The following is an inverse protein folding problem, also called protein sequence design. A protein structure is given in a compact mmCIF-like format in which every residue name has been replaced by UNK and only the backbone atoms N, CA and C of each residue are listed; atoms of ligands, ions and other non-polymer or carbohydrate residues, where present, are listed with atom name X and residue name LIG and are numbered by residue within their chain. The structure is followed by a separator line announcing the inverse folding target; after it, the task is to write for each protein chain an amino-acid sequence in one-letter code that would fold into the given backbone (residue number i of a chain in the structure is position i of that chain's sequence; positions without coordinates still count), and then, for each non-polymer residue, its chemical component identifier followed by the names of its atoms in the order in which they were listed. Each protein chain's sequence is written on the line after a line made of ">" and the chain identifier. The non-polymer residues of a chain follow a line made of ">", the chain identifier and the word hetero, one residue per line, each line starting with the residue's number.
data_IF_599765667151
#
_entry.id   IF_599765667151
#
_cell.length_a   1.000
_cell.length_b   1.000
_cell.length_c   1.000
_cell.angle_alpha   90.00
_cell.angle_beta   90.00
_cell.angle_gamma   90.00
#
_symmetry.space_group_name_H-M   'P 1'
#
loop_
_entity.id
_entity.type
_entity.pdbx_description
1 polymer ?
#
# COMPACT_ATOMS: atom_id res chain seq x y z
N UNK A 1 37.63 -52.47 50.97
CA UNK A 1 39.01 -51.28 49.95
C UNK A 1 38.72 -51.99 48.60
N UNK A 2 38.69 -53.50 48.37
CA UNK A 2 38.75 -54.03 47.00
C UNK A 2 37.73 -53.60 46.40
N UNK A 3 36.13 -53.24 46.27
CA UNK A 3 34.99 -52.88 45.78
C UNK A 3 34.95 -51.22 45.62
N UNK A 4 36.27 -50.18 45.97
CA UNK A 4 35.60 -49.01 45.76
C UNK A 4 36.74 -48.73 44.59
N UNK A 5 37.88 -49.40 44.56
CA UNK A 5 38.84 -48.98 43.88
C UNK A 5 38.77 -49.72 42.20
N UNK A 6 37.77 -50.56 41.84
CA UNK A 6 37.20 -50.77 40.86
C UNK A 6 36.11 -50.15 40.13
N UNK A 7 34.95 -49.61 41.30
CA UNK A 7 34.48 -48.55 40.90
C UNK A 7 35.04 -47.21 40.82
N UNK A 8 36.02 -46.72 41.03
CA UNK A 8 36.80 -45.77 40.49
C UNK A 8 37.47 -45.71 39.14
N UNK A 9 38.05 -46.96 38.95
CA UNK A 9 38.85 -47.06 37.93
C UNK A 9 37.80 -47.19 36.50
N UNK A 10 36.49 -47.75 37.08
CA UNK A 10 35.43 -47.60 35.65
C UNK A 10 34.84 -46.07 35.42
N UNK A 11 34.35 -45.50 36.12
CA UNK A 11 34.34 -43.98 36.06
C UNK A 11 35.52 -43.42 35.74
N UNK A 12 36.92 -43.55 35.79
CA UNK A 12 37.29 -42.65 35.10
C UNK A 12 37.93 -43.75 33.47
N UNK A 13 37.51 -44.71 33.40
CA UNK A 13 37.76 -45.05 32.17
C UNK A 13 36.91 -44.31 31.41
N UNK A 14 35.14 -44.43 31.68
CA UNK A 14 34.44 -43.66 31.27
C UNK A 14 34.77 -42.31 31.05
N UNK A 15 35.27 -41.51 31.78
CA UNK A 15 35.69 -39.95 31.43
C UNK A 15 36.50 -40.11 30.55
N UNK A 16 37.56 -40.74 30.37
CA UNK A 16 38.51 -40.96 29.21
C UNK A 16 37.43 -41.19 27.74
N UNK A 17 36.96 -42.30 27.71
CA UNK A 17 36.29 -42.35 26.75
C UNK A 17 35.44 -41.66 26.12
N UNK A 18 35.00 -40.71 26.85
CA UNK A 18 33.91 -39.59 26.78
C UNK A 18 35.03 -38.33 26.52
N UNK A 19 35.84 -38.03 27.16
CA UNK A 19 36.89 -37.03 26.29
C UNK A 19 37.74 -37.58 25.11
N UNK A 20 37.73 -38.72 24.63
CA UNK A 20 37.90 -38.93 23.66
C UNK A 20 37.00 -39.11 22.26
N UNK A 21 35.76 -39.40 22.69
CA UNK A 21 34.65 -39.03 22.08
C UNK A 21 34.51 -37.87 21.20
N UNK A 22 34.56 -36.55 22.44
CA UNK A 22 34.31 -35.58 22.25
C UNK A 22 36.04 -34.67 21.38
N UNK A 23 36.94 -35.62 21.86
CA UNK A 23 37.98 -35.25 20.27
C UNK A 23 38.26 -35.48 19.25
N UNK A 24 37.57 -36.70 19.34
CA UNK A 24 37.05 -37.49 17.56
C UNK A 24 36.62 -36.72 16.94
N UNK A 25 35.23 -36.51 17.75
CA UNK A 25 34.20 -34.92 16.77
C UNK A 25 34.54 -34.26 16.61
N UNK A 26 35.38 -33.49 17.57
CA UNK A 26 36.33 -32.04 16.98
C UNK A 26 36.50 -32.31 16.27
N UNK A 27 37.86 -33.43 16.02
CA UNK A 27 38.96 -33.34 14.97
C UNK A 27 38.03 -33.78 13.15
N UNK A 28 37.10 -34.75 13.72
CA UNK A 28 35.95 -35.16 12.44
C UNK A 28 35.21 -33.59 11.84
N UNK A 29 35.30 -32.95 13.05
CA UNK A 29 34.52 -31.49 12.40
C UNK A 29 35.19 -30.41 11.86
N UNK A 30 36.69 -30.16 12.03
CA UNK A 30 37.48 -29.58 11.28
C UNK A 30 37.99 -30.47 10.23
N UNK A 31 37.87 -31.25 9.91
CA UNK A 31 38.56 -32.00 8.86
C UNK A 31 38.22 -32.39 7.22
N UNK A 32 36.92 -31.69 7.04
CA UNK A 32 36.02 -32.15 5.66
C UNK A 32 35.40 -30.93 5.27
N UNK A 33 34.92 -31.10 4.16
CA UNK A 33 34.08 -29.54 3.45
C UNK A 33 32.60 -30.35 3.58
N UNK A 34 32.57 -31.35 3.34
CA UNK A 34 31.24 -32.45 3.00
C UNK A 34 30.77 -32.52 4.42
N UNK A 35 31.24 -32.77 5.78
CA UNK A 35 30.30 -32.79 6.16
C UNK A 35 29.63 -31.63 7.00
N UNK A 36 30.25 -30.57 6.88
CA UNK A 36 29.85 -29.03 6.89
C UNK A 36 28.48 -28.63 6.65
N UNK A 37 28.17 -29.30 5.42
CA UNK A 37 27.24 -29.48 4.58
C UNK A 37 25.87 -30.15 5.15
N UNK A 38 26.34 -31.61 5.79
CA UNK A 38 25.53 -32.39 6.43
C UNK A 38 24.69 -31.80 7.42
N UNK A 39 25.68 -31.53 8.58
CA UNK A 39 25.43 -30.42 9.87
C UNK A 39 24.52 -29.32 9.94
N UNK A 40 25.36 -28.42 8.76
CA UNK A 40 24.51 -27.45 8.49
C UNK A 40 23.07 -27.74 7.87
N UNK A 41 22.60 -29.25 7.47
CA UNK A 41 21.33 -29.22 7.11
C UNK A 41 20.88 -29.52 7.90
N UNK A 42 21.14 -30.35 9.03
CA UNK A 42 20.17 -30.87 9.69
C UNK A 42 20.11 -29.84 10.91
N UNK A 43 20.77 -28.82 11.47
CA UNK A 43 20.78 -27.54 12.17
C UNK A 43 19.73 -27.39 11.46
N UNK A 44 19.84 -26.51 10.36
CA UNK A 44 18.58 -25.95 9.54
C UNK A 44 17.16 -26.46 9.49
N UNK A 45 17.11 -27.41 9.35
CA UNK A 45 15.72 -28.55 9.43
C UNK A 45 15.51 -28.30 10.91
N UNK A 46 16.16 -28.60 12.26
CA UNK A 46 15.74 -28.58 13.49
C UNK A 46 15.61 -27.24 13.92
N UNK A 47 16.01 -25.97 13.82
CA UNK A 47 16.31 -25.08 13.76
C UNK A 47 15.04 -24.63 13.02
N UNK A 48 14.62 -24.44 11.85
CA UNK A 48 13.09 -24.37 10.94
C UNK A 48 12.13 -24.38 11.55
N UNK A 49 11.66 -25.83 12.58
CA UNK A 49 10.59 -26.44 13.47
C UNK A 49 10.78 -25.30 14.60
N UNK A 50 11.71 -24.77 15.05
CA UNK A 50 11.53 -23.88 16.37
C UNK A 50 11.11 -22.42 16.15
N UNK A 51 11.75 -22.11 14.82
CA UNK A 51 11.43 -20.84 14.78
C UNK A 51 9.98 -20.68 14.00
N UNK A 52 9.64 -21.76 13.61
CA UNK A 52 7.94 -21.21 12.45
C UNK A 52 7.12 -21.47 13.18
N UNK A 53 7.48 -22.07 14.62
CA UNK A 53 6.68 -22.11 15.81
C UNK A 53 5.88 -20.77 16.62
N UNK A 54 7.52 -20.26 16.98
CA UNK A 54 7.09 -18.87 17.13
C UNK A 54 6.35 -17.78 16.83
N UNK A 55 7.22 -17.40 15.30
CA UNK A 55 6.60 -16.60 14.58
C UNK A 55 4.78 -16.96 14.19
N UNK A 56 4.58 -17.84 14.49
CA UNK A 56 2.94 -18.07 14.16
C UNK A 56 2.18 -17.61 15.15
N UNK A 57 2.46 -18.10 16.82
CA UNK A 57 1.96 -17.65 17.43
C UNK A 57 2.23 -15.99 17.83
N UNK A 58 3.38 -15.97 17.54
CA UNK A 58 3.66 -14.20 17.71
C UNK A 58 2.63 -13.56 16.81
N UNK A 59 1.98 -14.22 15.30
CA UNK A 59 1.10 -13.51 14.56
C UNK A 59 -0.09 -13.65 14.90
N UNK A 60 -0.50 -14.82 15.35
CA UNK A 60 -1.62 -14.77 15.94
C UNK A 60 -2.07 -14.05 17.43
N UNK A 61 -1.10 -13.47 18.39
CA UNK A 61 -1.37 -12.80 19.08
C UNK A 61 -1.98 -11.35 18.56
N UNK A 62 -0.69 -10.98 17.81
CA UNK A 62 -0.95 -9.59 16.96
C UNK A 62 -2.54 -9.12 16.25
N UNK A 63 -2.74 -10.62 16.01
CA UNK A 63 -4.09 -10.68 15.14
C UNK A 63 -5.09 -10.23 15.79
N UNK A 64 -5.19 -10.45 17.35
CA UNK A 64 -5.99 -10.67 18.41
C UNK A 64 -6.02 -8.84 19.04
N UNK A 65 -4.88 -8.50 19.25
CA UNK A 65 -4.56 -7.07 19.24
C UNK A 65 -4.73 -6.13 17.89
N UNK A 66 -4.53 -6.76 16.76
CA UNK A 66 -5.25 -6.00 15.74
C UNK A 66 -6.82 -5.81 15.86
N UNK A 67 -7.34 -7.08 15.94
CA UNK A 67 -9.05 -6.64 15.70
C UNK A 67 -9.39 -6.09 16.91
N UNK A 68 -8.89 -6.32 18.39
CA UNK A 68 -9.32 -4.93 19.47
C UNK A 68 -9.08 -3.80 18.77
N UNK A 69 -7.87 -3.38 18.41
CA UNK A 69 -7.73 -2.20 18.08
C UNK A 69 -8.64 -1.20 16.71
N UNK A 70 -8.94 -2.22 15.93
CA UNK A 70 -10.14 -1.87 14.85
C UNK A 70 -11.03 -1.96 15.18
N UNK A 71 -11.59 -2.66 16.19
CA UNK A 71 -13.01 -2.58 16.64
C UNK A 71 -13.11 -1.55 17.71
N UNK A 72 -11.73 -1.36 18.40
CA UNK A 72 -12.15 0.34 18.85
C UNK A 72 -12.33 1.68 17.97
N UNK A 73 -11.78 1.20 16.69
CA UNK A 73 -11.76 2.46 15.77
C UNK A 73 -13.32 2.33 15.21
N UNK A 74 -13.65 1.20 14.67
CA UNK A 74 -14.72 1.49 14.06
C UNK A 74 -16.01 1.82 15.41
N UNK A 75 -15.79 1.09 16.39
CA UNK A 75 -16.56 2.54 17.23
C UNK A 75 -16.76 3.92 17.70
N UNK A 76 -15.38 3.84 17.40
CA UNK A 76 -15.26 5.74 17.79
C UNK A 76 -15.86 6.22 15.85
N UNK A 77 -15.28 5.69 15.30
CA UNK A 77 -15.78 6.09 13.96
C UNK A 77 -17.95 6.07 13.80
N UNK A 78 -18.30 5.02 14.28
CA UNK A 78 -19.31 4.94 14.50
C UNK A 78 -20.39 5.86 15.28
N UNK A 79 -19.61 5.80 16.70
CA UNK A 79 -20.32 6.86 17.37
C UNK A 79 -20.10 8.46 16.84
N UNK A 80 -18.73 8.73 16.39
CA UNK A 80 -18.98 10.34 15.80
C UNK A 80 -19.59 10.56 14.39
N UNK A 81 -19.64 9.16 13.33
CA UNK A 81 -20.67 9.31 12.52
C UNK A 81 -22.30 9.33 13.20
N UNK A 82 -22.77 8.83 14.01
CA UNK A 82 -23.94 9.05 14.65
C UNK A 82 -23.89 10.57 15.21
N UNK A 83 -23.03 11.54 16.02
CA UNK A 83 -22.74 12.55 16.47
C UNK A 83 -23.31 13.59 15.28
N UNK A 84 -22.37 13.37 13.81
CA UNK A 84 -22.80 14.35 12.55
C UNK A 84 -23.97 13.94 12.02
N UNK A 85 -24.56 13.14 12.06
CA UNK A 85 -25.83 13.10 11.81
C UNK A 85 -26.97 13.26 13.08
N UNK A 86 -26.57 13.41 13.75
CA UNK A 86 -27.65 13.86 14.85
C UNK A 86 -27.35 15.23 14.70
N UNK A 87 -26.36 16.09 14.29
CA UNK A 87 -26.03 17.62 14.21
C UNK A 87 -26.86 17.69 12.80
N UNK A 88 -26.33 17.26 12.09
CA UNK A 88 -26.81 17.61 10.68
C UNK A 88 -28.66 17.74 10.84
N UNK A 89 -29.02 16.35 11.52
CA UNK A 89 -30.68 16.49 11.92
C UNK A 89 -31.37 17.95 12.68
N UNK A 90 -30.81 18.10 13.26
CA UNK A 90 -30.72 19.11 14.02
C UNK A 90 -30.68 20.55 13.07
N UNK A 91 -29.86 20.47 12.43
CA UNK A 91 -29.59 21.89 11.69
C UNK A 91 -30.28 22.06 10.67
N UNK A 92 -31.39 21.15 10.09
CA UNK A 92 -32.32 21.11 9.01
C UNK A 92 -31.40 21.09 7.21
N UNK A 93 -30.06 21.13 7.84
CA UNK A 93 -29.33 20.54 6.71
C UNK A 93 -29.28 19.00 6.48
N UNK A 94 -29.71 18.78 5.46
CA UNK A 94 -29.42 17.35 4.91
C UNK A 94 -27.80 17.33 4.84
N UNK A 95 -27.56 16.19 4.95
CA UNK A 95 -25.83 15.84 5.67
C UNK A 95 -25.38 16.12 4.07
N UNK A 96 -24.88 17.40 4.01
CA UNK A 96 -23.56 17.38 2.91
C UNK A 96 -22.69 16.27 2.86
N UNK A 97 -22.61 15.23 4.00
CA UNK A 97 -22.30 13.65 3.62
C UNK A 97 -22.92 12.66 2.38
N UNK A 98 -21.84 13.21 1.46
CA UNK A 98 -21.64 12.33 0.61
C UNK A 98 -22.81 11.80 -0.73
N UNK A 99 -22.99 12.99 -1.10
CA UNK A 99 -23.85 12.85 -2.40
C UNK A 99 -22.52 12.12 -3.43
N UNK A 100 -21.31 12.35 -2.87
CA UNK A 100 -20.01 11.60 -3.87
C UNK A 100 -19.80 10.27 -3.39
N UNK A 101 -20.83 9.99 -1.84
CA UNK A 101 -20.39 8.47 -1.52
C UNK A 101 -21.35 7.70 -2.41
N UNK A 102 -22.58 8.05 -2.96
CA UNK A 102 -23.71 7.53 -3.30
C UNK A 102 -22.85 6.70 -4.99
N UNK A 103 -22.34 7.69 -5.23
CA UNK A 103 -22.21 7.80 -6.51
C UNK A 103 -20.23 6.59 -7.02
N UNK A 104 -20.15 6.08 -6.12
CA UNK A 104 -18.80 5.30 -6.00
C UNK A 104 -18.95 3.89 -4.88
N UNK A 105 -18.41 2.94 -5.85
CA UNK A 105 -18.39 1.70 -4.86
C UNK A 105 -17.25 1.79 -4.42
N UNK A 106 -16.87 0.81 -3.42
CA UNK A 106 -15.19 0.73 -2.62
C UNK A 106 -14.89 -1.06 -2.41
N UNK A 107 -14.03 -1.16 -3.47
CA UNK A 107 -13.78 -2.59 -3.10
C UNK A 107 -12.39 -3.00 -2.36
N UNK A 108 -12.04 -3.34 -0.96
CA UNK A 108 -11.16 -3.63 -0.52
C UNK A 108 -9.93 -4.76 -1.15
N UNK A 109 -8.97 -4.22 -1.64
CA UNK A 109 -7.77 -5.60 -2.04
C UNK A 109 -6.57 -5.65 -1.48
N UNK A 110 -6.43 -6.76 -1.28
CA UNK A 110 -4.32 -7.37 -1.37
C UNK A 110 -3.86 -6.94 -2.04
N UNK A 111 -2.64 -6.20 -2.20
CA UNK A 111 -1.74 -6.02 -3.02
C UNK A 111 -0.53 -7.60 -3.34
N UNK A 112 -0.42 -8.14 -4.03
CA UNK A 112 -0.12 -9.29 -4.76
C UNK A 112 1.24 -8.79 -5.25
N UNK A 113 1.35 -7.63 -5.70
CA UNK A 113 2.59 -7.74 -6.36
C UNK A 113 2.83 -6.46 -6.50
N UNK A 114 4.50 -5.52 -6.18
CA UNK A 114 4.51 -4.03 -6.85
C UNK A 114 5.60 -3.70 -7.29
N UNK A 115 5.89 -2.60 -8.64
CA UNK A 115 7.20 -3.12 -9.02
C UNK A 115 7.81 -1.06 -8.06
N UNK A 116 8.78 -1.16 -8.01
CA UNK A 116 9.50 0.21 -7.19
C UNK A 116 10.42 0.48 -8.06
N UNK A 117 11.34 0.09 -9.02
CA UNK A 117 12.49 1.18 -9.16
C UNK A 117 12.42 1.36 -11.05
N UNK A 118 11.16 0.99 -10.94
CA UNK A 118 10.82 1.68 -12.56
C UNK A 118 10.10 3.07 -12.77
N UNK A 119 10.05 3.79 -14.24
CA UNK A 119 9.71 5.05 -14.84
C UNK A 119 8.37 4.22 -14.98
N UNK A 120 7.61 3.26 -14.87
CA UNK A 120 6.34 2.32 -15.37
C UNK A 120 6.30 1.32 -14.31
N UNK A 121 6.00 2.14 -12.97
CA UNK A 121 5.77 1.26 -11.51
C UNK A 121 4.10 0.90 -11.84
N UNK A 122 3.78 -0.63 -11.48
CA UNK A 122 2.87 -1.08 -11.19
C UNK A 122 2.54 -1.78 -10.12
N UNK A 123 1.24 -2.20 -10.17
CA UNK A 123 0.49 -3.09 -9.12
C UNK A 123 -0.03 -3.82 -9.63
N UNK A 124 -0.32 -5.09 -9.03
CA UNK A 124 -1.09 -6.50 -8.96
C UNK A 124 -1.68 -6.61 -7.66
N UNK A 125 -3.70 -6.73 -7.73
CA UNK A 125 -4.33 -7.10 -6.57
C UNK A 125 -4.86 -8.16 -6.78
N UNK A 126 -5.41 -8.45 -5.81
CA UNK A 126 -6.39 -9.62 -5.41
C UNK A 126 -7.76 -10.02 -5.83
N UNK A 127 -8.08 -8.64 -6.84
CA UNK A 127 -9.70 -8.39 -7.29
C UNK A 127 -9.11 -8.39 -8.73
N UNK A 128 -10.46 -8.66 -9.29
CA UNK A 128 -11.01 -9.15 -10.71
C UNK A 128 -11.96 -8.55 -11.33
N UNK A 129 -12.59 -9.01 -12.28
CA UNK A 129 -13.60 -8.70 -12.98
C UNK A 129 -14.46 -9.76 -12.36
N UNK A 130 -14.28 -10.71 -11.39
CA UNK A 130 -15.39 -11.42 -10.62
C UNK A 130 -16.17 -10.58 -9.59
N UNK A 131 -14.87 -9.58 -8.89
CA UNK A 131 -15.42 -8.69 -8.10
C UNK A 131 -15.70 -7.55 -8.27
N UNK A 132 -16.34 -7.45 -9.26
CA UNK A 132 -16.33 -6.35 -10.40
C UNK A 132 -15.41 -5.30 -10.69
N UNK A 133 -14.32 -5.58 -10.43
CA UNK A 133 -13.24 -4.52 -10.66
C UNK A 133 -13.00 -4.25 -12.61
N UNK A 134 -13.00 -2.99 -12.94
CA UNK A 134 -12.90 -2.58 -14.03
C UNK A 134 -12.00 -1.59 -14.52
N UNK A 135 -11.40 -1.58 -16.18
CA UNK A 135 -10.35 -0.48 -16.18
C UNK A 135 -10.55 0.96 -15.75
N UNK A 136 -10.16 1.08 -15.56
CA UNK A 136 -10.14 2.80 -15.07
C UNK A 136 -10.16 3.18 -13.81
N UNK A 137 -10.60 2.27 -12.79
CA UNK A 137 -10.96 2.20 -11.72
C UNK A 137 -9.72 2.69 -10.75
N UNK A 138 -10.50 3.89 -10.21
CA UNK A 138 -8.89 4.28 -9.25
C UNK A 138 -8.77 3.16 -8.05
N UNK A 139 -7.44 3.73 -7.51
CA UNK A 139 -6.67 3.20 -6.27
C UNK A 139 -6.63 3.90 -5.47
N UNK A 140 -7.44 3.66 -4.04
CA UNK A 140 -6.71 4.58 -2.95
C UNK A 140 -6.56 3.62 -1.43
N UNK A 141 -6.24 4.65 -0.59
CA UNK A 141 -6.01 4.35 0.78
C UNK A 141 -6.39 5.57 1.53
N UNK A 142 -6.78 5.36 2.45
CA UNK A 142 -6.99 6.48 3.73
C UNK A 142 -6.16 7.90 3.60
N UNK A 143 -4.70 7.63 3.14
CA UNK A 143 -4.26 8.32 2.94
C UNK A 143 -3.49 9.34 1.63
N UNK A 144 -4.44 8.68 0.47
CA UNK A 144 -4.42 9.24 -0.59
C UNK A 144 -4.33 8.51 -1.77
N UNK A 145 -4.31 8.83 -2.99
CA UNK A 145 -4.16 8.70 -4.16
C UNK A 145 -3.22 7.04 -4.36
N UNK A 146 -3.38 5.95 -5.10
CA UNK A 146 -2.13 4.89 -5.54
C UNK A 146 -2.15 4.87 -6.89
N UNK A 147 -2.94 5.07 -7.73
CA UNK A 147 -3.01 4.20 -8.97
C UNK A 147 -4.29 4.71 -9.21
N UNK A 148 -4.28 3.40 -10.80
CA UNK A 148 -5.06 3.49 -11.54
C UNK A 148 -5.54 2.23 -12.22
N UNK A 149 -6.34 1.51 -12.41
CA UNK A 149 -6.29 0.15 -13.07
C UNK A 149 -6.08 0.58 -14.96
N UNK A 150 -5.48 -0.70 -15.12
CA UNK A 150 -4.97 -0.56 -16.53
C UNK A 150 -6.00 -1.48 -17.38
N UNK A 151 -5.90 -2.75 -16.12
CA UNK A 151 -6.07 -4.04 -17.11
C UNK A 151 -6.71 -4.96 -16.27
N UNK A 152 -7.29 -6.03 -16.26
CA UNK A 152 -8.44 -6.93 -15.29
C UNK A 152 -8.21 -8.09 -16.27
N UNK A 153 -7.97 -8.86 -15.21
CA UNK A 153 -8.36 -10.60 -15.49
C UNK A 153 -9.71 -11.09 -14.31
N UNK A 154 -9.63 -12.51 -14.56
CA UNK A 154 -10.72 -12.77 -13.31
C UNK A 154 -10.94 -12.71 -12.01
N UNK A 155 -9.35 -12.85 -11.87
CA UNK A 155 -9.54 -12.80 -10.02
C UNK A 155 -8.45 -11.67 -9.72
N UNK A 156 -7.71 -11.20 -10.57
CA UNK A 156 -6.40 -10.55 -10.70
C UNK A 156 -6.19 -9.05 -11.44
N UNK A 157 -6.18 -8.07 -11.04
CA UNK A 157 -6.12 -6.52 -12.02
C UNK A 157 -4.71 -6.10 -11.48
N UNK A 158 -4.54 -5.48 -12.65
CA UNK A 158 -3.10 -4.97 -12.81
C UNK A 158 -3.28 -3.02 -13.02
N UNK A 159 -3.01 -2.77 -12.26
CA UNK A 159 -2.76 -0.87 -12.32
C UNK A 159 -1.44 -0.30 -12.04
N UNK A 160 -1.51 0.86 -12.49
CA UNK A 160 -0.24 1.67 -12.42
C UNK A 160 -0.39 2.84 -11.48
N UNK A 161 0.86 2.75 -10.31
CA UNK A 161 1.11 3.51 -9.95
C UNK A 161 1.27 5.17 -10.04
N UNK A 162 0.56 5.65 -8.83
CA UNK A 162 0.94 7.22 -9.08
C UNK A 162 2.67 7.89 -9.21
N UNK A 163 3.27 6.62 -9.18
CA UNK A 163 4.74 6.81 -9.83
C UNK A 163 4.89 6.06 -11.10
N UNK A 164 4.24 6.02 -12.02
CA UNK A 164 3.94 6.15 -13.09
C UNK A 164 3.95 7.58 -14.07
N UNK A 165 4.97 7.64 -14.73
CA UNK A 165 4.98 8.76 -15.84
C UNK A 165 3.62 8.67 -16.77
N UNK A 166 2.73 7.93 -16.89
CA UNK A 166 1.58 8.05 -17.54
C UNK A 166 0.55 7.95 -16.89
N UNK A 167 0.36 8.04 -15.13
CA UNK A 167 -0.70 8.34 -14.74
C UNK A 167 -0.39 9.93 -14.34
N UNK A 168 -1.83 10.38 -14.55
CA UNK A 168 -2.30 11.82 -14.19
C UNK A 168 -3.69 11.84 -13.36
N UNK A 169 -3.77 12.49 -12.29
CA UNK A 169 -4.89 12.70 -11.45
C UNK A 169 -5.45 14.24 -11.31
N UNK A 170 -6.17 14.47 -11.58
CA UNK A 170 -7.04 15.58 -11.38
C UNK A 170 -7.24 16.30 -10.46
N UNK A 171 -6.31 17.30 -9.78
CA UNK A 171 -6.35 17.68 -8.74
C UNK A 171 -6.93 19.33 -8.57
N UNK A 172 -6.63 19.25 -7.18
CA UNK A 172 -6.61 20.77 -6.69
C UNK A 172 -6.68 21.40 -5.60
N UNK A 173 -5.93 22.71 -5.33
CA UNK A 173 -5.23 23.10 -4.23
C UNK A 173 -6.40 23.72 -3.15
N UNK A 174 -6.59 23.44 -2.40
CA UNK A 174 -7.63 23.60 -1.02
C UNK A 174 -8.89 23.17 -1.55
N UNK A 175 -9.68 23.85 -0.98
CA UNK A 175 -11.31 23.45 -1.30
C UNK A 175 -11.60 23.90 -2.81
N UNK A 176 -11.27 25.33 -3.04
CA UNK A 176 -12.17 26.28 -4.12
C UNK A 176 -10.72 26.53 -4.93
N UNK A 177 -9.73 25.86 -5.12
CA UNK A 177 -8.81 26.35 -5.82
C UNK A 177 -8.22 26.13 -7.40
N UNK A 178 -7.36 26.01 -8.05
CA UNK A 178 -6.79 26.18 -9.08
C UNK A 178 -6.87 24.51 -8.94
N UNK A 179 -7.06 24.18 -10.36
CA UNK A 179 -7.34 22.93 -11.12
C UNK A 179 -6.09 22.40 -11.88
N UNK A 180 -5.29 20.97 -12.13
CA UNK A 180 -4.52 20.98 -12.67
C UNK A 180 -4.46 19.33 -12.71
N UNK A 181 -3.81 18.67 -13.60
CA UNK A 181 -3.18 17.53 -13.98
C UNK A 181 -1.86 17.55 -12.59
N UNK A 182 -1.93 16.50 -11.71
CA UNK A 182 -1.04 16.20 -11.13
C UNK A 182 -0.43 14.76 -11.69
N UNK A 183 1.12 14.61 -11.39
CA UNK A 183 1.72 13.67 -12.18
C UNK A 183 3.01 13.43 -11.44
N UNK A 184 3.36 12.37 -11.91
CA UNK A 184 4.63 11.67 -11.12
C UNK A 184 6.19 12.50 -12.25
N UNK A 185 6.89 12.58 -11.54
CA UNK A 185 8.69 13.17 -12.27
C UNK A 185 9.21 12.69 -12.90
N UNK A 186 9.05 11.47 -12.21
CA UNK A 186 10.14 10.17 -12.93
C UNK A 186 11.78 9.99 -11.74
N UNK A 187 11.45 10.98 -10.83
CA UNK A 187 12.74 11.47 -9.96
C UNK A 187 12.52 10.36 -8.14
N UNK A 188 11.21 11.50 -7.65
CA UNK A 188 11.37 11.21 -6.09
C UNK A 188 10.03 10.77 -6.05
N UNK A 189 10.60 9.20 -4.46
CA UNK A 189 9.88 8.66 -4.53
C UNK A 189 8.58 9.13 -3.53
N UNK A 190 8.64 10.48 -2.90
CA UNK A 190 7.83 11.13 -2.44
C UNK A 190 6.79 12.64 -3.24
N UNK A 191 7.12 12.26 -4.05
CA UNK A 191 6.82 13.91 -5.34
C UNK A 191 6.54 14.01 -5.92
N UNK A 192 5.23 14.62 -6.34
CA UNK A 192 4.52 14.92 -7.65
C UNK A 192 4.81 16.33 -8.01
N UNK A 193 4.17 16.55 -9.01
CA UNK A 193 4.59 17.96 -10.04
C UNK A 193 2.32 18.07 -10.51
N UNK A 194 1.58 19.02 -9.40
CA UNK A 194 0.93 19.85 -9.88
C UNK A 194 1.20 20.70 -11.11
N UNK A 195 0.89 20.86 -12.23
CA UNK A 195 1.07 21.44 -13.72
C UNK A 195 -0.02 22.19 -14.36
N UNK A 196 0.05 23.26 -14.99
CA UNK A 196 -1.12 23.62 -15.90
C UNK A 196 -1.63 24.71 -14.76
N UNK A 197 -1.27 25.08 -13.56
CA UNK A 197 -1.92 25.98 -12.50
C UNK A 197 -1.85 27.84 -13.43
N UNK A 198 -3.25 28.17 -13.42
CA UNK A 198 -3.22 29.83 -13.95
C UNK A 198 -2.46 30.40 -13.14
N UNK A 199 -1.71 31.24 -13.76
CA UNK A 199 -0.60 32.38 -13.17
C UNK A 199 -1.58 33.20 -11.82
N UNK A 200 -2.67 33.90 -12.09
CA UNK A 200 -3.67 34.21 -11.31
C UNK A 200 -3.77 34.20 -9.67
N UNK A 201 -3.54 32.42 -9.32
CA UNK A 201 -3.96 31.68 -8.46
C UNK A 201 -2.30 31.85 -7.55
N UNK A 202 -2.78 32.17 -6.39
CA UNK A 202 -1.33 32.22 -5.48
C UNK A 202 -1.72 31.23 -4.88
N UNK A 203 -0.49 30.25 -4.61
CA UNK A 203 -0.86 28.74 -3.95
C UNK A 203 0.62 29.07 -2.85
N UNK A 204 0.06 28.45 -1.31
CA UNK A 204 1.16 28.75 -0.25
C UNK A 204 1.67 27.47 -0.10
N UNK A 205 3.03 27.33 0.35
CA UNK A 205 3.85 26.27 0.99
C UNK A 205 3.14 26.16 1.95
N UNK A 206 2.67 24.55 1.61
CA UNK A 206 1.74 23.77 3.10
C UNK A 206 0.54 24.01 2.54
N UNK A 207 0.08 24.76 1.16
CA UNK A 207 -1.45 24.28 1.31
C UNK A 207 -1.92 22.89 0.74
N UNK A 208 -2.94 22.13 0.94
CA UNK A 208 -3.80 20.76 1.01
C UNK A 208 -3.48 20.76 -0.99
N UNK A 209 -3.34 19.80 -1.18
CA UNK A 209 -3.78 19.26 -2.30
C UNK A 209 -4.55 18.28 -2.66
N UNK A 210 -5.50 18.48 -2.96
CA UNK A 210 -6.75 16.98 -2.65
C UNK A 210 -7.00 17.26 -4.53
N UNK A 211 -7.67 15.64 -4.61
CA UNK A 211 -8.77 14.96 -6.05
C UNK A 211 -9.83 16.38 -5.93
N UNK A 212 -9.74 16.46 -7.19
CA UNK A 212 -10.66 17.96 -7.96
C UNK A 212 -12.55 17.16 -7.56
N UNK A 213 -12.38 15.59 -8.09
CA UNK A 213 -13.60 15.02 -8.12
C UNK A 213 -14.34 15.28 -9.28
N UNK A 214 -13.54 16.27 -10.72
CA UNK A 214 -13.63 16.35 -12.20
C UNK A 214 -13.04 15.52 -12.94
N UNK A 215 -12.81 14.07 -12.31
CA UNK A 215 -13.04 12.86 -13.21
C UNK A 215 -13.82 11.77 -12.52
N UNK A 216 -13.64 10.92 -13.83
CA UNK A 216 -14.81 9.55 -13.53
C UNK A 216 -14.18 8.63 -13.05
N UNK A 217 -12.85 8.83 -12.55
CA UNK A 217 -12.03 7.73 -11.73
C UNK A 217 -11.95 8.04 -10.22
N UNK A 218 -11.60 8.78 -9.65
CA UNK A 218 -11.82 9.21 -8.24
C UNK A 218 -12.77 10.43 -7.75
N UNK A 219 -13.35 10.34 -6.58
CA UNK A 219 -14.19 11.04 -5.87
C UNK A 219 -13.46 12.45 -5.89
N UNK A 220 -14.24 13.56 -4.74
CA UNK A 220 -13.52 14.79 -4.50
C UNK A 220 -12.90 14.35 -3.11
N UNK A 221 -12.01 15.47 -2.78
CA UNK A 221 -11.48 15.30 -1.29
C UNK A 221 -10.95 14.28 -0.99
N UNK A 222 -10.62 13.28 -1.72
CA UNK A 222 -9.22 12.70 -1.72
C UNK A 222 -8.20 13.28 -1.76
N UNK A 223 -7.22 13.13 0.14
CA UNK A 223 -6.10 14.35 0.36
C UNK A 223 -4.66 13.86 0.01
N UNK A 224 -3.87 14.01 -1.58
CA UNK A 224 -2.72 13.84 -2.45
C UNK A 224 -1.29 14.00 -1.70
N UNK A 225 -1.34 15.42 -0.62
CA UNK A 225 -0.45 15.61 -0.17
C UNK A 225 -0.06 17.32 0.06
N UNK A 226 0.68 18.14 0.29
CA UNK A 226 0.69 19.27 0.63
C UNK A 226 1.97 20.46 -0.53
N UNK A 227 1.34 21.44 -0.92
CA UNK A 227 2.24 22.27 -1.71
C UNK A 227 3.41 22.64 -1.59
N UNK A 228 4.71 22.42 -2.10
CA UNK A 228 5.80 23.01 -1.69
C UNK A 228 6.25 24.30 -2.61
N UNK A 229 7.32 23.99 -3.63
CA UNK A 229 8.07 25.35 -4.07
C UNK A 229 6.80 25.03 -5.52
N UNK A 230 6.87 26.90 -6.09
CA UNK A 230 6.12 26.77 -6.78
C UNK A 230 7.25 27.39 -7.76
N UNK A 231 7.39 27.11 -9.66
CA UNK A 231 7.54 27.45 -11.05
C UNK A 231 7.03 28.28 -11.88
N UNK A 232 7.12 28.77 -12.46
CA UNK A 232 6.87 29.55 -13.73
C UNK A 232 7.54 28.84 -15.29
N UNK A 233 6.37 28.12 -15.53
CA UNK A 233 6.60 27.39 -16.73
C UNK A 233 6.17 27.85 -18.10
N UNK A 234 7.17 28.51 -19.38
CA UNK A 234 6.69 29.12 -20.16
C UNK A 234 5.97 30.39 -20.30
N UNK A 235 6.11 30.92 -19.23
CA UNK A 235 5.59 31.94 -18.66
C UNK A 235 3.93 31.87 -18.88
N UNK A 236 3.37 31.34 -18.80
CA UNK A 236 1.95 31.23 -18.94
C UNK A 236 0.91 29.87 -17.93
N UNK A 237 2.07 29.33 -17.09
CA UNK A 237 1.43 28.74 -16.35
C UNK A 237 2.54 28.62 -15.08
N UNK A 238 1.71 28.30 -13.93
CA UNK A 238 2.70 27.79 -12.55
C UNK A 238 2.65 26.07 -12.55
N UNK A 239 3.49 25.72 -12.06
CA UNK A 239 4.39 24.34 -11.75
C UNK A 239 4.69 24.54 -10.11
N UNK A 240 3.50 23.35 -9.58
CA UNK A 240 4.03 23.59 -8.03
C UNK A 240 4.09 21.82 -7.91
N UNK A 241 5.62 21.79 -7.21
CA UNK A 241 5.60 20.81 -6.77
C UNK A 241 4.70 20.36 -4.97
N UNK A 242 4.60 18.64 -5.34
CA UNK A 242 3.49 18.12 -4.06
C UNK A 242 4.32 17.64 -3.31
N UNK A 243 4.55 17.26 -2.03
CA UNK A 243 4.27 16.19 -1.40
C UNK A 243 3.70 15.72 -0.74
N UNK A 244 3.60 14.39 -0.97
CA UNK A 244 2.79 12.86 -0.85
C UNK A 244 2.74 12.64 0.16
N UNK A 245 1.47 12.51 0.76
CA UNK A 245 1.18 11.94 2.06
C UNK A 245 1.41 10.32 2.35
N UNK A 246 1.09 9.74 0.76
CA UNK A 246 1.12 8.33 0.81
C UNK A 246 2.37 7.76 0.64
N UNK A 247 3.15 7.39 1.50
CA UNK A 247 4.25 6.28 1.11
C UNK A 247 3.88 5.09 0.23
N UNK A 248 4.28 4.87 -0.95
CA UNK A 248 3.71 3.86 -2.05
C UNK A 248 4.84 2.78 -1.62
N UNK A 249 5.86 3.00 -0.20
CA UNK A 249 6.70 1.86 -0.46
C UNK A 249 6.67 0.97 0.32
N UNK A 250 5.42 0.72 1.24
CA UNK A 250 5.10 0.24 2.78
C UNK A 250 3.32 -0.64 2.17
N UNK A 251 3.15 -0.05 1.24
CA UNK A 251 1.79 -0.79 1.08
C UNK A 251 1.74 -2.03 1.11
N UNK A 252 0.24 -2.81 1.77
CA UNK A 252 -0.21 -4.09 1.78
C UNK A 252 -1.71 -4.26 1.24
N UNK A 253 -2.41 -3.41 1.98
CA UNK A 253 -4.02 -3.20 1.30
C UNK A 253 -4.35 -2.12 0.85
N UNK A 254 -4.92 -1.78 -0.29
CA UNK A 254 -5.58 -1.06 -1.20
C UNK A 254 -7.34 -1.06 -0.81
N UNK A 255 -8.23 0.10 -1.51
CA UNK A 255 -9.13 0.18 -2.12
C UNK A 255 -9.58 0.78 -2.67
N UNK A 256 -10.08 -0.38 -3.74
CA UNK A 256 -10.32 0.12 -5.71
C UNK A 256 -11.89 0.48 -5.38
N UNK A 257 -11.61 1.99 -5.71
CA UNK A 257 -12.96 3.26 -6.14
C UNK A 257 -13.47 3.05 -7.52
N UNK A 258 -14.74 2.62 -7.93
CA UNK A 258 -15.32 2.78 -8.78
C UNK A 258 -16.72 3.67 -8.79
N UNK A 259 -16.47 4.48 -10.18
CA UNK A 259 -17.56 5.38 -10.61
C UNK A 259 -18.87 4.80 -10.82
N UNK A 260 -20.22 4.38 -10.24
CA UNK A 260 -21.40 3.97 -10.66
C UNK A 260 -21.70 4.20 -11.80
N UNK A 261 -21.63 5.13 -12.36
CA UNK A 261 -22.09 6.11 -13.26
C UNK A 261 -21.33 6.09 -14.45
N UNK A 262 -20.25 5.65 -14.28
CA UNK A 262 -18.95 5.83 -15.20
C UNK A 262 -18.96 5.14 -16.56
N UNK A 263 -19.30 4.44 -16.86
CA UNK A 263 -19.66 3.35 -18.21
C UNK A 263 -20.61 4.84 -18.90
N UNK A 264 -21.60 5.50 -18.60
CA UNK A 264 -22.58 6.22 -18.69
C UNK A 264 -21.99 7.38 -19.55
N UNK A 265 -21.24 8.08 -18.69
CA UNK A 265 -20.25 9.44 -18.83
C UNK A 265 -19.07 8.90 -20.23
N UNK A 266 -18.29 7.58 -20.01
CA UNK A 266 -17.47 7.42 -20.98
C UNK A 266 -18.27 6.91 -22.19
N UNK A 267 -19.49 6.51 -22.08
CA UNK A 267 -20.13 6.75 -23.61
C UNK A 267 -20.56 7.86 -24.51
N UNK A 268 -21.02 8.70 -23.36
CA UNK A 268 -21.10 10.02 -24.10
C UNK A 268 -19.97 10.62 -24.73
N UNK A 269 -18.73 10.87 -23.58
CA UNK A 269 -17.79 10.92 -24.13
C UNK A 269 -17.00 10.40 -25.69
N UNK A 270 -17.65 9.79 -25.71
CA UNK A 270 -17.03 8.54 -27.19
C UNK A 270 -17.63 8.76 -28.08
N UNK A 271 -19.04 9.27 -28.08
CA UNK A 271 -19.94 10.16 -28.92
C UNK A 271 -19.97 11.05 -29.51
N UNK A 272 -19.15 11.77 -28.85
CA UNK A 272 -19.08 13.61 -29.21
C UNK A 272 -17.69 13.58 -29.77
N UNK A 273 -16.52 12.76 -29.64
CA UNK A 273 -15.09 12.69 -29.85
C UNK A 273 -15.19 12.28 -31.49
N UNK A 274 -16.23 11.38 -31.66
CA UNK A 274 -16.35 10.72 -32.98
C UNK A 274 -17.11 11.78 -33.81
N UNK A 275 -18.37 12.22 -33.15
CA UNK A 275 -18.37 13.48 -33.82
C UNK A 275 -17.66 14.81 -34.31
N UNK A 276 -16.84 15.18 -33.64
CA UNK A 276 -15.74 16.01 -33.87
C UNK A 276 -15.08 16.10 -34.96
N UNK A 277 -14.32 14.01 -34.78
CA UNK A 277 -13.84 13.71 -36.29
C UNK A 277 -14.38 13.43 -37.10
N UNK A 278 -15.36 13.90 -37.42
CA UNK A 278 -16.13 13.91 -39.12
C UNK A 278 -16.64 15.14 -39.53
N UNK A 279 -16.25 16.30 -38.77
CA UNK A 279 -16.23 17.89 -39.03
C UNK A 279 -14.60 18.58 -39.65
#
# INVERSE_FOLDING_TARGET
>A
MAREEKSRSGIISAAIFIALEVAALNMLSASSTLQNIWLNRASHRTMALLWGSGETVRNYFSLGKQNEILSRENMELSQELAAYKKAAAQSGLEPAGNANSRDFRYIPASIVKMSRNTQRNYIILDRGSEDGVKPEDGIITASGVIGIIQAVDKHYSYGLTLMNMGVKVSARVGEDGAIGPLSWDGQSTDRALLKELPLHYDVSKGDTILTSGYSTIFPADIPLGTAGGSKLVNGSTKEVEVHLFQDLSALRYVTIVQKIAGEEIASLEKKEGADNEKQ
#
